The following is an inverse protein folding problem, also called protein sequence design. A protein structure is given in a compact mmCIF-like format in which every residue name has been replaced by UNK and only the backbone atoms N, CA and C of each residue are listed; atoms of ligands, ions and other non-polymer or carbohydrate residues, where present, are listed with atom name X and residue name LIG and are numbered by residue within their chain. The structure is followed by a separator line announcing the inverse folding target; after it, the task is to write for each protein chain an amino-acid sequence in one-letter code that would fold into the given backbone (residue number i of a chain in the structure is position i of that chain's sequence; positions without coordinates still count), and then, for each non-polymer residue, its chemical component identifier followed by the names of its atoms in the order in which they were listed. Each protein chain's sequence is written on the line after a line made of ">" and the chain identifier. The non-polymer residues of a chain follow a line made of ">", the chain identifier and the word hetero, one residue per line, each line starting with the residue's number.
data_IF_844569499877
#
_entry.id   IF_844569499877
#
_cell.length_a   1.000
_cell.length_b   1.000
_cell.length_c   1.000
_cell.angle_alpha   90.00
_cell.angle_beta   90.00
_cell.angle_gamma   90.00
#
_symmetry.space_group_name_H-M   'P 1'
#
loop_
_entity.id
_entity.type
_entity.pdbx_description
1 polymer ?
#
# COMPACT_ATOMS: atom_id res chain seq x y z
N UNK A 1 67.34 1.50 3.17
CA UNK A 1 66.78 1.70 4.59
C UNK A 1 65.52 1.14 4.96
N UNK A 2 64.85 -0.05 5.43
CA UNK A 2 63.84 -0.26 5.35
C UNK A 2 62.70 -0.05 5.32
N UNK A 3 61.75 0.50 5.01
CA UNK A 3 60.75 1.36 5.58
C UNK A 3 59.62 0.25 6.23
N UNK A 4 59.29 -0.10 7.24
CA UNK A 4 58.60 -1.08 8.15
C UNK A 4 57.08 -0.48 8.25
N UNK A 5 56.39 -1.30 7.28
CA UNK A 5 54.87 -1.54 6.60
C UNK A 5 54.95 -2.20 7.97
N UNK A 6 54.10 -1.63 9.10
CA UNK A 6 53.32 -2.30 10.69
C UNK A 6 51.53 -2.80 9.77
N UNK A 7 52.02 -3.78 9.57
CA UNK A 7 50.87 -4.38 9.39
C UNK A 7 50.38 -5.22 10.63
N UNK A 8 49.60 -3.89 11.18
CA UNK A 8 48.78 -4.76 12.56
C UNK A 8 47.29 -5.59 12.58
N UNK A 9 48.02 -6.66 12.33
CA UNK A 9 46.60 -7.25 13.24
C UNK A 9 45.40 -7.50 12.85
N UNK A 10 45.00 -8.43 11.95
CA UNK A 10 43.42 -9.02 11.63
C UNK A 10 43.44 -10.55 12.19
N UNK A 11 43.76 -11.06 13.30
CA UNK A 11 43.40 -12.16 14.57
C UNK A 11 42.27 -12.27 14.24
N UNK A 12 40.99 -12.20 13.42
CA UNK A 12 39.72 -12.23 13.48
C UNK A 12 38.97 -13.39 12.66
N UNK A 13 38.77 -14.65 12.71
CA UNK A 13 37.68 -15.62 12.27
C UNK A 13 37.97 -15.33 11.17
N UNK A 14 38.55 -16.18 10.01
CA UNK A 14 37.70 -15.68 8.74
C UNK A 14 36.79 -16.64 8.28
N UNK A 15 36.48 -16.72 8.93
CA UNK A 15 34.80 -17.39 8.70
C UNK A 15 33.41 -17.23 8.82
N UNK A 16 33.58 -15.96 9.64
CA UNK A 16 32.49 -15.10 9.86
C UNK A 16 32.25 -13.36 10.00
N UNK A 17 32.98 -12.90 8.92
CA UNK A 17 32.86 -11.24 8.33
C UNK A 17 31.80 -11.39 7.74
N UNK A 18 31.11 -10.50 8.57
CA UNK A 18 29.89 -9.96 7.76
C UNK A 18 29.57 -9.58 6.10
N UNK A 19 30.47 -8.90 6.72
CA UNK A 19 31.55 -7.30 5.56
C UNK A 19 31.76 -8.29 4.76
N UNK A 20 32.72 -9.67 4.64
CA UNK A 20 32.87 -10.51 3.37
C UNK A 20 32.15 -11.43 2.87
N UNK A 21 30.73 -11.59 3.14
CA UNK A 21 29.58 -11.69 2.69
C UNK A 21 28.55 -10.93 1.87
N UNK A 22 28.93 -9.63 2.43
CA UNK A 22 28.71 -8.87 1.44
C UNK A 22 29.22 -8.23 0.22
N UNK A 23 30.48 -8.58 0.29
CA UNK A 23 31.94 -8.26 -0.47
C UNK A 23 32.15 -7.07 -0.49
N UNK A 24 31.78 -6.35 1.04
CA UNK A 24 32.12 -5.00 0.92
C UNK A 24 33.51 -4.59 2.32
N UNK A 25 34.24 -3.48 2.82
CA UNK A 25 35.32 -3.50 3.57
C UNK A 25 34.54 -3.31 4.96
N UNK A 26 35.44 -3.37 6.03
CA UNK A 26 34.76 -3.07 7.47
C UNK A 26 34.61 -1.78 7.43
N UNK A 27 35.05 -0.84 6.70
CA UNK A 27 34.72 0.83 6.90
C UNK A 27 33.99 1.07 6.07
N UNK A 28 33.00 0.27 5.42
CA UNK A 28 32.13 0.93 4.00
C UNK A 28 31.03 1.41 4.56
N UNK A 29 30.39 2.66 3.87
CA UNK A 29 29.27 3.06 4.36
C UNK A 29 28.04 2.05 4.28
N UNK A 30 27.17 3.11 5.13
CA UNK A 30 25.60 2.52 4.98
C UNK A 30 25.12 2.66 3.88
N UNK A 31 25.24 3.47 3.04
CA UNK A 31 25.00 3.39 1.61
C UNK A 31 25.50 2.72 0.97
N UNK A 32 26.66 1.87 0.68
CA UNK A 32 27.64 0.85 0.22
C UNK A 32 27.35 -0.49 0.30
N UNK A 33 26.81 -0.63 1.82
CA UNK A 33 26.43 -1.77 2.33
C UNK A 33 24.51 -1.85 1.90
N UNK A 34 24.53 -1.50 1.76
CA UNK A 34 22.78 -1.53 1.22
C UNK A 34 22.94 -1.42 -0.11
N UNK A 35 23.67 -0.64 -1.25
CA UNK A 35 23.77 -0.92 -2.39
C UNK A 35 24.62 -2.73 -2.73
N UNK A 36 25.49 -3.18 -1.91
CA UNK A 36 25.71 -4.49 -2.22
C UNK A 36 24.80 -5.60 -1.93
N UNK A 37 24.11 -5.36 -0.86
CA UNK A 37 22.77 -5.93 -0.34
C UNK A 37 22.09 -5.94 -1.86
N UNK A 38 21.65 -4.97 -2.35
CA UNK A 38 20.42 -4.82 -3.34
C UNK A 38 20.96 -5.82 -4.32
N UNK A 39 22.18 -5.75 -4.92
CA UNK A 39 22.69 -6.60 -6.44
C UNK A 39 23.17 -7.93 -5.79
N UNK A 40 23.06 -8.41 -4.23
CA UNK A 40 23.19 -9.89 -4.34
C UNK A 40 21.74 -10.29 -4.09
N UNK A 41 20.96 -9.47 -3.25
CA UNK A 41 19.37 -9.80 -3.02
C UNK A 41 18.61 -10.01 -4.51
N UNK A 42 19.38 -9.60 -5.12
CA UNK A 42 18.98 -9.54 -7.13
C UNK A 42 19.40 -10.70 -7.56
N UNK A 43 20.63 -11.12 -7.00
CA UNK A 43 20.70 -11.91 -8.22
C UNK A 43 20.35 -13.72 -7.30
N UNK A 44 20.59 -13.34 -5.96
CA UNK A 44 19.77 -14.85 -5.16
C UNK A 44 18.16 -14.69 -5.33
N UNK A 45 17.12 -13.52 -5.34
CA UNK A 45 16.09 -14.12 -5.75
C UNK A 45 15.63 -15.28 -5.60
N UNK A 46 14.44 -15.72 -5.12
CA UNK A 46 14.22 -17.19 -5.09
C UNK A 46 13.16 -17.00 -6.47
N UNK A 47 12.79 -15.70 -6.63
CA UNK A 47 12.27 -15.72 -7.81
C UNK A 47 12.77 -16.53 -9.45
N UNK A 48 13.96 -15.80 -9.24
CA UNK A 48 14.93 -15.70 -10.36
C UNK A 48 15.59 -17.37 -10.12
N UNK A 49 15.52 -17.95 -8.84
CA UNK A 49 16.66 -19.01 -8.34
C UNK A 49 15.62 -20.35 -7.66
N UNK A 50 14.33 -20.48 -8.14
CA UNK A 50 13.27 -21.24 -7.72
C UNK A 50 13.99 -22.26 -7.19
N UNK A 51 14.86 -23.68 -8.10
CA UNK A 51 15.27 -24.49 -8.10
C UNK A 51 16.08 -24.72 -7.00
N UNK A 52 17.65 -23.66 -6.70
CA UNK A 52 18.46 -23.25 -6.10
C UNK A 52 18.62 -23.30 -4.52
N UNK A 53 18.91 -24.34 -3.95
CA UNK A 53 18.78 -24.57 -2.38
C UNK A 53 20.15 -23.72 -1.65
N UNK A 54 21.41 -23.79 -2.70
CA UNK A 54 22.54 -22.61 -2.27
C UNK A 54 22.66 -21.48 -2.03
N UNK A 55 21.45 -21.06 -3.53
CA UNK A 55 20.75 -19.83 -3.87
C UNK A 55 19.92 -19.24 -2.31
N UNK A 56 19.30 -20.11 -1.62
CA UNK A 56 18.38 -20.07 -0.36
C UNK A 56 19.18 -19.85 0.54
N UNK A 57 20.24 -20.59 0.82
CA UNK A 57 20.79 -20.72 2.25
C UNK A 57 22.18 -19.22 2.26
N UNK A 58 22.24 -18.56 1.03
CA UNK A 58 23.24 -17.22 0.36
C UNK A 58 22.15 -16.18 0.86
N UNK A 59 20.67 -16.17 0.29
CA UNK A 59 20.10 -15.39 0.60
C UNK A 59 19.64 -15.20 2.14
N UNK A 60 19.30 -16.77 3.04
CA UNK A 60 19.02 -16.68 4.68
C UNK A 60 20.72 -15.40 5.05
N UNK A 61 21.47 -16.18 4.69
CA UNK A 61 22.89 -16.02 5.53
C UNK A 61 22.69 -13.95 4.86
N UNK A 62 22.62 -13.61 3.67
CA UNK A 62 22.69 -12.38 3.34
C UNK A 62 21.45 -11.40 4.03
N UNK A 63 20.54 -11.57 4.65
CA UNK A 63 19.39 -11.44 5.36
C UNK A 63 19.76 -11.35 6.65
N UNK A 64 20.26 -12.61 6.95
CA UNK A 64 20.93 -12.00 8.70
C UNK A 64 22.07 -10.71 8.65
N UNK A 65 22.68 -10.87 7.59
CA UNK A 65 24.21 -9.91 8.03
C UNK A 65 23.66 -8.56 7.46
N UNK A 66 22.35 -8.26 6.92
CA UNK A 66 21.58 -7.08 7.03
C UNK A 66 21.29 -6.67 7.58
N UNK A 67 20.35 -7.25 8.85
CA UNK A 67 19.92 -7.20 10.02
C UNK A 67 20.47 -6.44 11.07
N UNK A 68 21.63 -7.14 10.47
CA UNK A 68 23.02 -6.37 11.89
C UNK A 68 23.71 -5.20 10.77
N UNK A 69 24.35 -5.51 9.92
CA UNK A 69 25.40 -4.31 9.42
C UNK A 69 24.02 -3.23 8.92
N UNK A 70 22.55 -3.20 8.97
CA UNK A 70 21.75 -2.63 8.21
C UNK A 70 21.62 -1.16 9.31
N UNK A 71 21.56 -1.78 10.42
CA UNK A 71 21.10 -0.69 11.89
C UNK A 71 22.86 -0.33 12.14
N UNK A 72 22.63 1.32 12.93
CA UNK A 72 23.91 1.39 12.84
C UNK A 72 24.24 0.92 14.50
N UNK A 73 22.81 0.68 15.67
CA UNK A 73 23.40 0.49 16.89
C UNK A 73 24.05 -0.99 16.83
N UNK A 74 23.06 -2.12 15.53
CA UNK A 74 23.86 -3.00 16.00
C UNK A 74 24.82 -3.34 15.04
N UNK A 75 25.34 -2.46 14.12
CA UNK A 75 26.55 -2.42 13.81
C UNK A 75 27.76 -2.04 14.90
N UNK A 76 27.26 -1.16 15.99
CA UNK A 76 28.60 -0.81 16.52
C UNK A 76 28.73 -1.90 17.39
N UNK A 77 27.76 -2.44 18.20
CA UNK A 77 27.60 -3.36 18.74
C UNK A 77 28.58 -4.52 17.88
N UNK A 78 28.43 -4.80 16.95
CA UNK A 78 28.93 -6.14 16.08
C UNK A 78 30.61 -5.41 15.60
N UNK A 79 30.98 -4.60 15.62
CA UNK A 79 32.07 -3.82 15.65
C UNK A 79 33.05 -3.73 17.32
N UNK A 80 32.31 -3.63 17.92
CA UNK A 80 32.94 -4.07 19.53
C UNK A 80 33.07 -5.76 20.03
N UNK A 81 31.87 -6.45 19.93
CA UNK A 81 32.14 -7.51 19.99
C UNK A 81 32.39 -8.84 19.40
N UNK A 82 32.64 -8.34 18.09
CA UNK A 82 33.16 -9.37 16.79
C UNK A 82 31.93 -10.33 16.94
N UNK A 83 30.92 -10.76 17.84
CA UNK A 83 29.84 -12.07 17.14
C UNK A 83 28.82 -11.49 17.42
N UNK A 84 27.59 -11.83 17.13
CA UNK A 84 26.31 -11.48 17.44
C UNK A 84 25.90 -12.97 17.29
N UNK A 85 25.47 -13.19 18.84
CA UNK A 85 25.10 -14.34 19.53
C UNK A 85 23.30 -14.77 18.85
N UNK A 86 23.26 -15.66 18.17
CA UNK A 86 21.86 -16.18 17.20
C UNK A 86 20.38 -16.18 17.93
N UNK A 87 20.65 -16.14 19.22
CA UNK A 87 19.66 -15.94 19.86
C UNK A 87 18.92 -14.74 20.07
N UNK A 88 19.29 -13.87 19.68
CA UNK A 88 18.86 -12.08 19.42
C UNK A 88 17.78 -12.45 17.97
N UNK A 89 17.81 -13.22 17.30
CA UNK A 89 17.34 -13.56 16.17
C UNK A 89 16.30 -14.28 15.46
N UNK A 90 15.72 -15.10 16.43
CA UNK A 90 14.55 -15.82 16.19
C UNK A 90 13.06 -15.76 16.17
N UNK A 91 12.80 -14.49 16.52
CA UNK A 91 11.40 -14.29 16.25
C UNK A 91 11.01 -12.71 15.65
N UNK A 92 11.96 -11.34 16.33
CA UNK A 92 11.99 -10.22 15.71
C UNK A 92 12.68 -9.43 14.26
N UNK A 93 13.35 -10.69 14.14
CA UNK A 93 14.28 -10.22 12.34
C UNK A 93 13.33 -9.99 11.26
N UNK A 94 12.29 -10.63 11.84
CA UNK A 94 11.26 -10.85 10.08
C UNK A 94 10.51 -9.28 9.93
N UNK A 95 10.38 -8.88 11.37
CA UNK A 95 9.07 -7.95 11.38
C UNK A 95 10.31 -6.20 11.47
N UNK A 96 11.72 -6.65 11.66
CA UNK A 96 12.77 -5.59 12.08
C UNK A 96 13.35 -5.81 10.30
N UNK A 97 13.41 -6.77 9.23
CA UNK A 97 13.32 -6.62 8.48
C UNK A 97 12.57 -5.65 6.98
N UNK A 98 11.19 -5.99 7.26
CA UNK A 98 9.92 -5.32 6.82
C UNK A 98 10.22 -3.76 7.47
N UNK A 99 10.25 -3.27 8.14
CA UNK A 99 10.50 -2.06 8.81
C UNK A 99 11.65 -1.93 8.37
N UNK A 100 13.01 -2.23 8.07
CA UNK A 100 14.14 -1.39 7.57
C UNK A 100 14.03 -1.45 6.21
N UNK A 101 13.10 -2.31 5.61
CA UNK A 101 12.90 -2.08 4.22
C UNK A 101 11.61 -0.68 3.88
N UNK A 102 10.86 -1.07 4.52
CA UNK A 102 9.81 0.59 4.25
C UNK A 102 10.26 1.51 4.62
N UNK A 103 11.79 1.70 5.38
CA UNK A 103 12.39 2.77 6.08
C UNK A 103 13.53 3.30 4.86
N UNK A 104 14.37 1.78 4.40
CA UNK A 104 14.85 2.26 3.24
C UNK A 104 14.50 2.89 2.26
N UNK A 105 13.41 2.30 1.18
CA UNK A 105 12.76 2.81 0.09
C UNK A 105 11.70 4.01 0.75
N UNK A 106 11.52 5.21 -0.41
CA UNK A 106 10.93 6.03 -0.08
C UNK A 106 9.46 5.57 -0.32
N UNK A 107 8.55 6.01 0.49
CA UNK A 107 7.13 5.80 0.91
C UNK A 107 6.30 5.91 -0.59
N UNK A 108 5.92 5.28 -1.28
CA UNK A 108 5.58 5.73 -2.44
C UNK A 108 4.27 6.51 -2.54
N UNK A 109 4.02 7.55 -2.46
CA UNK A 109 2.89 8.45 -2.07
C UNK A 109 1.61 8.47 -3.32
N UNK A 110 0.39 9.26 -3.35
CA UNK A 110 -0.23 9.04 -3.79
C UNK A 110 0.15 10.30 -5.26
N UNK A 111 0.93 10.98 -4.70
CA UNK A 111 1.46 12.09 -5.73
C UNK A 111 2.31 11.19 -6.95
N UNK A 112 3.16 10.50 -6.21
CA UNK A 112 4.60 9.78 -6.77
C UNK A 112 3.51 8.93 -8.37
N UNK A 113 2.28 8.04 -7.64
CA UNK A 113 1.62 7.67 -8.36
C UNK A 113 1.05 8.33 -9.63
N UNK A 114 0.19 9.44 -9.58
CA UNK A 114 0.10 10.20 -10.28
C UNK A 114 0.91 11.10 -11.31
N UNK A 115 1.73 11.23 -10.95
CA UNK A 115 3.29 11.71 -11.62
C UNK A 115 3.42 10.84 -12.05
N UNK A 116 3.75 9.67 -12.04
CA UNK A 116 4.13 8.04 -12.65
C UNK A 116 3.12 8.10 -13.70
N UNK A 117 1.66 7.94 -13.53
CA UNK A 117 1.07 8.12 -14.71
C UNK A 117 0.83 9.31 -16.01
N UNK A 118 1.51 10.14 -15.24
CA UNK A 118 1.11 11.22 -16.41
C UNK A 118 2.38 11.45 -17.46
N UNK A 119 3.68 10.86 -16.94
CA UNK A 119 4.69 10.44 -17.44
C UNK A 119 4.81 8.82 -18.35
N UNK A 120 3.90 8.41 -18.08
CA UNK A 120 4.19 6.75 -18.55
C UNK A 120 3.40 6.94 -19.96
N UNK A 121 1.90 7.62 -19.50
CA UNK A 121 0.78 7.83 -20.74
C UNK A 121 1.78 8.53 -21.75
N UNK A 122 1.28 7.68 -22.72
CA UNK A 122 2.01 8.77 -24.00
C UNK A 122 3.18 8.60 -23.94
N UNK A 123 4.10 7.54 -23.36
CA UNK A 123 5.83 7.47 -23.84
C UNK A 123 5.75 6.41 -24.88
N UNK A 124 6.91 6.86 -25.19
CA UNK A 124 7.71 5.67 -25.71
C UNK A 124 7.26 4.42 -25.01
N UNK A 125 7.97 4.30 -23.67
CA UNK A 125 8.03 3.24 -23.03
C UNK A 125 6.47 2.15 -22.99
N UNK A 126 5.32 3.16 -22.91
CA UNK A 126 4.31 2.24 -22.84
C UNK A 126 4.26 1.96 -24.62
N UNK A 127 3.91 2.86 -25.37
CA UNK A 127 3.97 1.98 -26.96
C UNK A 127 4.94 0.93 -26.96
N UNK A 128 6.21 0.58 -26.43
CA UNK A 128 7.30 -0.60 -26.21
C UNK A 128 6.43 -1.95 -25.65
N UNK A 129 6.15 -1.48 -24.35
CA UNK A 129 5.43 -2.49 -23.50
C UNK A 129 4.25 -2.90 -23.73
N UNK A 130 3.54 -2.06 -24.77
CA UNK A 130 1.92 -2.63 -25.34
C UNK A 130 2.25 -3.61 -26.96
N UNK A 131 3.31 -2.88 -27.44
CA UNK A 131 3.68 -3.99 -28.42
C UNK A 131 4.29 -5.55 -27.84
N UNK A 132 4.77 -4.84 -27.07
CA UNK A 132 5.67 -6.63 -26.25
C UNK A 132 4.56 -7.45 -25.86
N UNK A 133 3.45 -7.07 -25.29
CA UNK A 133 2.41 -7.43 -24.59
C UNK A 133 1.44 -8.41 -25.62
N UNK A 134 0.90 -7.25 -26.80
CA UNK A 134 0.71 -7.58 -27.98
C UNK A 134 0.61 -8.94 -28.35
N UNK A 135 2.54 -8.58 -28.45
CA UNK A 135 3.14 -10.20 -29.38
C UNK A 135 3.16 -11.40 -28.47
N UNK A 136 3.05 -11.33 -26.86
CA UNK A 136 2.84 -11.95 -25.95
C UNK A 136 1.69 -12.95 -25.67
N UNK A 137 0.51 -11.78 -25.93
CA UNK A 137 -0.54 -12.53 -25.98
C UNK A 137 -1.82 -12.58 -27.09
N UNK A 138 -0.96 -12.48 -28.11
CA UNK A 138 -1.07 -13.23 -29.79
C UNK A 138 -2.72 -12.07 -29.94
N UNK A 139 -2.77 -10.34 -29.41
CA UNK A 139 -3.58 -10.00 -29.58
C UNK A 139 -4.78 -9.95 -28.64
N UNK A 140 -4.84 -10.42 -27.41
CA UNK A 140 -5.77 -11.10 -26.72
C UNK A 140 -6.41 -9.86 -25.35
N UNK A 141 -6.99 -9.14 -26.27
CA UNK A 141 -6.66 -7.53 -25.11
C UNK A 141 -7.21 -8.00 -23.75
N UNK A 142 -8.12 -8.92 -23.65
CA UNK A 142 -8.44 -8.91 -21.59
C UNK A 142 -7.34 -9.37 -21.48
N UNK A 143 -6.58 -10.10 -21.52
CA UNK A 143 -5.20 -10.08 -20.97
C UNK A 143 -4.37 -9.11 -21.05
N UNK A 144 -4.12 -8.58 -21.58
CA UNK A 144 -3.23 -7.49 -22.21
C UNK A 144 -3.47 -6.43 -21.47
N UNK A 145 -4.60 -5.59 -21.00
CA UNK A 145 -5.30 -4.94 -20.11
C UNK A 145 -4.55 -5.10 -18.77
N UNK A 146 -5.55 -6.50 -18.21
CA UNK A 146 -4.88 -7.20 -17.30
C UNK A 146 -3.46 -6.95 -17.01
N UNK A 147 -2.01 -6.85 -18.24
CA UNK A 147 -1.11 -7.23 -17.66
C UNK A 147 -0.53 -5.51 -17.95
N UNK A 148 -1.23 -4.61 -18.42
CA UNK A 148 -0.49 -3.46 -19.01
C UNK A 148 -0.84 -2.25 -17.24
N UNK A 149 0.06 -1.72 -17.24
CA UNK A 149 0.64 -0.63 -16.47
C UNK A 149 -0.71 0.83 -16.75
N UNK A 150 -1.41 1.28 -15.67
CA UNK A 150 -1.68 2.28 -15.85
C UNK A 150 -3.39 2.32 -17.17
N UNK A 151 -3.57 0.92 -17.33
CA UNK A 151 -4.68 0.77 -18.11
C UNK A 151 -6.05 0.57 -17.44
N UNK A 152 -6.94 1.18 -18.50
CA UNK A 152 -8.26 1.10 -17.88
C UNK A 152 -9.07 0.88 -19.05
N UNK A 153 -9.52 -0.78 -19.44
CA UNK A 153 -10.32 -0.65 -20.46
C UNK A 153 -11.37 0.02 -21.21
N UNK A 154 -12.18 0.56 -20.47
CA UNK A 154 -13.20 2.28 -20.77
C UNK A 154 -12.69 3.20 -21.38
N UNK A 155 -11.66 3.62 -20.65
CA UNK A 155 -10.50 4.81 -20.93
C UNK A 155 -9.33 5.00 -22.63
N UNK A 156 -9.23 3.61 -22.40
CA UNK A 156 -7.94 3.49 -23.13
C UNK A 156 -7.88 2.51 -24.14
N UNK A 157 -9.29 2.05 -24.73
CA UNK A 157 -9.28 1.07 -25.68
C UNK A 157 -9.20 1.95 -27.11
N UNK A 158 -9.84 3.03 -27.25
CA UNK A 158 -9.19 3.82 -28.59
C UNK A 158 -7.73 4.27 -28.81
N UNK A 159 -6.81 4.89 -27.63
CA UNK A 159 -5.85 4.63 -27.66
C UNK A 159 -5.07 3.73 -28.12
N UNK A 160 -5.03 2.62 -27.15
CA UNK A 160 -4.62 1.57 -27.31
C UNK A 160 -4.75 0.68 -28.60
N UNK A 161 -6.01 1.03 -29.52
CA UNK A 161 -6.51 0.67 -30.53
C UNK A 161 -5.55 1.86 -31.76
N UNK A 162 -5.68 3.03 -31.69
CA UNK A 162 -4.54 3.70 -32.64
C UNK A 162 -3.16 3.37 -32.55
N UNK A 163 -2.17 3.03 -31.16
CA UNK A 163 -1.22 2.66 -31.20
C UNK A 163 -0.67 1.40 -31.89
N UNK A 164 -1.76 0.29 -31.77
CA UNK A 164 -1.76 -0.99 -32.50
C UNK A 164 -1.70 -1.10 -34.04
N UNK A 165 -2.78 0.29 -34.48
CA UNK A 165 -2.90 0.27 -35.78
C UNK A 165 -1.54 0.56 -36.46
N UNK A 166 -1.05 1.45 -35.86
CA UNK A 166 0.05 2.62 -35.85
C UNK A 166 1.51 1.40 -36.18
N UNK A 167 1.85 0.49 -35.11
CA UNK A 167 2.48 -0.88 -34.68
C UNK A 167 2.20 -1.38 -36.14
N UNK A 168 1.04 -2.29 -36.59
CA UNK A 168 0.83 -3.07 -37.40
C UNK A 168 1.22 -2.27 -39.13
N UNK A 169 0.72 -1.39 -39.29
CA UNK A 169 1.24 -0.45 -40.52
C UNK A 169 2.63 -0.12 -40.35
N UNK A 170 3.43 0.15 -39.29
CA UNK A 170 5.02 0.26 -39.28
C UNK A 170 5.09 -1.47 -39.27
N UNK A 171 5.03 -2.35 -39.25
CA UNK A 171 5.00 -3.85 -39.42
C UNK A 171 5.75 -4.58 -38.42
N UNK A 172 5.63 -3.91 -37.50
CA UNK A 172 6.01 -4.33 -36.12
C UNK A 172 5.37 -5.69 -35.16
N UNK A 173 4.12 -5.50 -35.45
CA UNK A 173 3.10 -6.69 -35.42
C UNK A 173 2.15 -7.00 -36.24
N UNK A 174 1.61 -8.35 -35.72
CA UNK A 174 0.75 -9.10 -36.81
C UNK A 174 -0.73 -8.87 -36.16
N UNK A 175 -1.14 -8.53 -37.63
CA UNK A 175 -2.88 -8.16 -37.06
C UNK A 175 -3.38 -9.51 -36.56
N UNK A 176 -4.10 -9.78 -35.42
CA UNK A 176 -4.18 -11.74 -35.38
C UNK A 176 -6.05 -11.44 -35.64
N UNK A 177 -6.18 -12.48 -35.40
CA UNK A 177 -8.06 -12.87 -36.10
C UNK A 177 -8.74 -12.02 -34.23
N UNK A 178 -8.34 -12.49 -33.24
CA UNK A 178 -8.89 -11.94 -31.84
C UNK A 178 -8.60 -10.47 -31.79
N UNK A 179 -7.96 -9.74 -32.33
CA UNK A 179 -7.13 -8.34 -32.37
C UNK A 179 -8.17 -7.62 -33.51
N UNK A 180 -8.48 -8.10 -34.69
CA UNK A 180 -10.07 -7.22 -35.52
C UNK A 180 -11.06 -7.65 -35.27
N UNK A 181 -11.41 -8.75 -34.28
CA UNK A 181 -12.72 -8.83 -33.46
C UNK A 181 -13.08 -7.75 -32.75
N UNK A 182 -11.92 -7.45 -31.63
CA UNK A 182 -12.12 -6.27 -30.79
C UNK A 182 -11.70 -5.12 -31.36
N UNK A 183 -10.60 -4.73 -32.30
CA UNK A 183 -10.93 -3.50 -32.94
C UNK A 183 -12.04 -3.10 -33.63
N UNK A 184 -12.98 -4.33 -34.35
CA UNK A 184 -14.55 -3.81 -34.54
C UNK A 184 -15.31 -3.33 -33.27
N UNK A 185 -15.50 -4.09 -32.39
CA UNK A 185 -16.32 -3.84 -30.84
C UNK A 185 -15.67 -2.42 -30.62
N UNK A 186 -14.35 -2.00 -30.47
CA UNK A 186 -14.34 -0.59 -30.01
C UNK A 186 -14.30 0.53 -31.15
N UNK A 187 -14.39 0.49 -32.60
CA UNK A 187 -15.22 1.33 -33.17
C UNK A 187 -16.70 1.49 -33.38
N UNK A 188 -17.63 0.39 -32.47
CA UNK A 188 -18.94 0.77 -32.32
C UNK A 188 -19.21 1.38 -31.02
N UNK A 189 -18.07 1.32 -30.22
CA UNK A 189 -18.47 2.20 -29.15
C UNK A 189 -17.77 3.92 -29.34
N UNK A 190 -18.40 4.23 -29.01
CA UNK A 190 -18.32 5.99 -29.34
C UNK A 190 -16.77 6.50 -28.50
N UNK A 191 -15.85 7.14 -28.77
CA UNK A 191 -14.45 7.38 -28.13
C UNK A 191 -15.19 7.86 -27.06
N UNK A 192 -14.35 7.54 -25.57
CA UNK A 192 -14.81 8.44 -24.54
C UNK A 192 -14.42 9.81 -24.74
N UNK A 193 -14.92 10.65 -24.08
CA UNK A 193 -14.62 12.00 -23.74
C UNK A 193 -13.27 12.33 -23.62
N UNK A 194 -12.48 12.66 -24.50
CA UNK A 194 -11.19 13.05 -23.78
C UNK A 194 -10.81 13.37 -22.20
N UNK A 195 -10.57 12.51 -21.97
CA UNK A 195 -10.03 12.27 -20.40
C UNK A 195 -8.95 13.35 -19.93
N UNK A 196 -8.00 13.89 -20.71
CA UNK A 196 -7.38 14.67 -20.33
C UNK A 196 -7.98 15.96 -19.73
N UNK A 197 -9.25 16.07 -19.22
CA UNK A 197 -9.98 16.52 -18.34
C UNK A 197 -11.05 16.04 -17.50
N UNK A 198 -10.76 14.61 -17.22
CA UNK A 198 -11.54 14.06 -16.37
C UNK A 198 -10.93 15.52 -15.33
N UNK A 199 -11.95 15.71 -14.74
CA UNK A 199 -12.25 16.95 -14.02
C UNK A 199 -11.13 15.94 -13.01
N UNK A 200 -9.81 17.34 -12.03
CA UNK A 200 -10.08 17.51 -11.22
C UNK A 200 -11.26 16.79 -10.20
N UNK A 201 -11.20 16.03 -9.69
CA UNK A 201 -13.21 15.76 -8.87
C UNK A 201 -12.87 17.18 -7.96
N UNK A 202 -12.36 18.13 -7.98
CA UNK A 202 -12.23 19.23 -6.94
C UNK A 202 -12.34 18.20 -6.11
N UNK A 203 -10.79 18.34 -5.19
CA UNK A 203 -10.76 17.86 -4.15
C UNK A 203 -11.30 18.47 -3.37
N UNK A 204 -12.57 17.72 -2.46
CA UNK A 204 -13.78 17.89 -2.08
C UNK A 204 -12.90 17.85 -0.34
N UNK A 205 -11.99 18.80 -0.38
CA UNK A 205 -11.07 19.40 0.44
C UNK A 205 -13.04 20.37 1.22
N UNK A 206 -12.87 19.84 1.99
CA UNK A 206 -14.39 20.23 3.42
C UNK A 206 -15.45 19.50 3.26
N UNK A 207 -15.57 18.20 2.52
CA UNK A 207 -17.11 17.87 3.01
C UNK A 207 -17.17 16.72 4.21
N UNK A 208 -16.05 16.58 5.48
CA UNK A 208 -15.83 16.15 6.19
C UNK A 208 -16.04 17.03 7.10
N UNK A 209 -15.57 18.20 7.07
CA UNK A 209 -16.11 19.56 8.11
C UNK A 209 -17.52 19.76 8.31
N UNK A 210 -18.17 19.82 6.88
CA UNK A 210 -19.13 20.51 6.65
C UNK A 210 -20.42 19.46 6.96
N UNK A 211 -20.18 18.00 7.06
CA UNK A 211 -20.72 16.87 7.76
C UNK A 211 -21.02 17.24 9.21
N UNK A 212 -19.70 17.06 9.28
CA UNK A 212 -19.62 17.45 11.37
C UNK A 212 -20.20 18.48 11.70
N UNK A 213 -20.71 19.89 11.23
CA UNK A 213 -21.22 20.45 11.28
C UNK A 213 -22.58 20.66 11.00
N UNK A 214 -23.42 20.04 10.14
CA UNK A 214 -24.31 20.06 9.74
C UNK A 214 -25.16 18.75 10.74
N UNK A 215 -24.24 17.82 11.42
CA UNK A 215 -24.46 17.00 12.09
C UNK A 215 -24.44 17.62 13.80
N UNK A 216 -23.84 18.88 14.07
CA UNK A 216 -23.65 19.44 15.19
C UNK A 216 -24.53 20.61 15.00
N UNK A 217 -25.00 20.90 13.99
CA UNK A 217 -26.45 22.11 13.76
C UNK A 217 -27.37 20.77 14.26
N UNK A 218 -27.99 20.17 13.63
CA UNK A 218 -29.10 19.31 13.55
C UNK A 218 -29.28 18.47 15.04
N UNK A 219 -28.15 18.33 15.61
CA UNK A 219 -27.89 18.07 17.36
C UNK A 219 -28.02 18.95 18.50
N UNK A 220 -27.62 20.47 17.72
CA UNK A 220 -28.06 21.60 18.30
C UNK A 220 -29.76 22.30 18.26
N UNK A 221 -29.67 21.52 16.96
CA UNK A 221 -32.22 22.01 16.41
C UNK A 221 -32.89 21.19 17.31
N UNK A 222 -32.30 20.08 17.41
CA UNK A 222 -32.90 19.00 18.04
C UNK A 222 -33.05 19.35 19.95
N UNK A 223 -31.92 20.00 20.66
CA UNK A 223 -32.01 20.03 21.30
C UNK A 223 -32.75 21.13 22.04
N UNK A 224 -32.77 22.55 20.91
CA UNK A 224 -33.60 23.47 21.13
C UNK A 224 -34.80 23.29 21.50
N UNK A 225 -35.33 22.26 20.11
CA UNK A 225 -36.61 21.91 19.89
C UNK A 225 -36.96 21.17 21.49
N UNK A 226 -36.06 20.18 21.81
CA UNK A 226 -36.54 19.60 23.02
C UNK A 226 -36.65 20.51 24.46
N UNK A 227 -35.79 21.09 24.47
CA UNK A 227 -35.48 22.26 25.63
C UNK A 227 -37.28 23.14 25.66
N UNK A 228 -37.26 23.32 24.27
CA UNK A 228 -38.83 24.30 24.28
C UNK A 228 -39.95 23.68 24.67
N UNK A 229 -39.71 22.10 24.28
CA UNK A 229 -41.06 21.35 24.20
C UNK A 229 -41.36 21.03 25.83
N UNK A 230 -39.86 20.71 26.39
CA UNK A 230 -40.02 20.66 27.70
C UNK A 230 -40.10 21.95 28.41
N UNK A 231 -39.54 22.80 28.18
CA UNK A 231 -40.00 24.44 28.93
C UNK A 231 -41.44 24.30 28.76
N UNK A 232 -41.92 23.98 27.85
CA UNK A 232 -43.44 24.15 27.70
C UNK A 232 -44.39 23.01 28.34
N UNK A 233 -43.85 21.89 28.54
CA UNK A 233 -44.12 20.73 29.32
C UNK A 233 -43.98 20.95 31.08
N UNK A 234 -42.78 21.35 31.28
CA UNK A 234 -42.96 22.04 32.64
C UNK A 234 -43.43 23.19 32.83
N UNK A 235 -44.13 23.85 32.10
CA UNK A 235 -45.08 24.90 32.22
C UNK A 235 -46.46 24.77 32.31
N UNK A 236 -46.34 23.62 31.77
CA UNK A 236 -48.02 23.11 31.49
C UNK A 236 -48.03 21.92 33.09
N UNK A 237 -47.35 21.31 33.28
CA UNK A 237 -47.56 20.18 34.40
C UNK A 237 -46.45 20.79 35.65
N UNK A 238 -45.15 21.25 35.92
CA UNK A 238 -44.31 21.98 36.44
C UNK A 238 -44.74 22.69 38.17
N UNK A 239 -46.09 23.35 37.82
CA UNK A 239 -46.96 24.03 38.88
C UNK A 239 -47.46 23.07 40.01
N UNK A 240 -48.10 21.62 39.75
CA UNK A 240 -47.93 21.12 40.72
C UNK A 240 -47.34 20.52 41.63
N UNK A 241 -46.52 21.52 42.40
CA UNK A 241 -45.30 20.86 44.03
C UNK A 241 -46.17 19.92 44.66
N UNK A 242 -46.61 18.67 43.76
CA UNK A 242 -47.12 17.08 44.29
C UNK A 242 -45.69 16.73 44.37
N UNK A 243 -45.40 16.29 45.96
CA UNK A 243 -44.30 15.18 46.09
C UNK A 243 -43.85 14.04 45.27
N UNK A 244 -42.81 14.22 44.99
CA UNK A 244 -41.53 13.20 44.60
C UNK A 244 -42.67 11.74 44.53
N UNK A 245 -42.90 11.14 43.65
CA UNK A 245 -43.65 10.01 44.05
C UNK A 245 -43.13 9.13 44.62
N UNK A 246 -43.35 8.14 45.99
CA UNK A 246 -42.51 7.15 46.51
C UNK A 246 -42.03 6.25 45.57
N UNK A 247 -40.72 5.19 46.35
CA UNK A 247 -39.58 4.99 45.06
C UNK A 247 -40.67 3.66 45.08
N UNK A 248 -41.29 3.07 45.84
CA UNK A 248 -42.56 2.07 45.58
C UNK A 248 -43.27 2.38 44.35
N UNK A 249 -44.14 3.65 43.72
CA UNK A 249 -44.22 3.81 42.55
C UNK A 249 -43.95 3.82 41.61
N UNK A 250 -42.46 4.09 41.64
CA UNK A 250 -41.55 4.39 39.96
C UNK A 250 -41.66 3.21 39.94
N UNK A 251 -40.95 2.20 40.39
CA UNK A 251 -41.30 0.49 40.60
C UNK A 251 -42.27 0.21 40.37
N UNK A 252 -43.60 0.67 40.33
CA UNK A 252 -44.49 -0.15 39.73
C UNK A 252 -44.61 0.61 38.14
N UNK A 253 -44.53 1.96 38.06
CA UNK A 253 -44.67 2.17 36.89
C UNK A 253 -43.90 1.49 36.38
N UNK A 254 -42.66 1.02 36.29
CA UNK A 254 -41.45 0.77 35.64
C UNK A 254 -41.45 -0.40 35.43
N UNK A 255 -42.04 -1.43 35.98
CA UNK A 255 -43.13 -2.81 35.58
C UNK A 255 -44.34 -3.06 34.61
N UNK A 256 -45.34 -1.80 34.58
CA UNK A 256 -46.07 -1.85 34.08
C UNK A 256 -45.51 -1.21 32.54
N UNK A 257 -44.01 -0.54 32.36
CA UNK A 257 -44.29 -0.16 30.81
C UNK A 257 -43.21 -1.65 30.57
N UNK A 258 -42.16 -2.14 31.39
CA UNK A 258 -41.95 -3.81 30.46
C UNK A 258 -43.00 -4.51 30.36
N UNK A 259 -43.76 -4.88 31.59
CA UNK A 259 -45.11 -5.42 30.59
C UNK A 259 -45.78 -4.98 29.42
N UNK A 260 -45.63 -4.05 29.34
CA UNK A 260 -46.24 -3.22 27.85
C UNK A 260 -45.37 -3.49 26.84
N UNK A 261 -43.93 -3.98 26.84
CA UNK A 261 -42.85 -3.83 25.77
C UNK A 261 -43.24 -5.33 24.85
N UNK A 262 -43.92 -4.83 23.30
CA UNK A 262 -44.00 -5.96 22.32
C UNK A 262 -42.94 -6.94 22.60
N UNK A 263 -42.66 -8.32 22.54
CA UNK A 263 -41.55 -8.87 22.76
C UNK A 263 -41.25 -8.90 21.14
N UNK A 264 -39.86 -8.63 21.36
CA UNK A 264 -38.66 -8.84 19.88
C UNK A 264 -38.47 -10.11 19.70
N UNK A 265 -39.17 -10.97 18.91
CA UNK A 265 -39.22 -12.04 18.72
C UNK A 265 -37.72 -12.06 17.27
N UNK A 266 -36.53 -12.85 17.71
CA UNK A 266 -35.23 -12.49 17.14
C UNK A 266 -35.57 -13.70 15.55
N UNK A 267 -35.86 -12.81 14.72
CA UNK A 267 -35.81 -13.34 13.62
C UNK A 267 -33.74 -13.47 12.61
N UNK A 268 -33.63 -14.88 13.07
CA UNK A 268 -32.16 -15.00 12.98
C UNK A 268 -32.14 -15.72 11.14
N UNK A 269 -31.70 -14.49 10.53
CA UNK A 269 -31.03 -15.48 8.87
C UNK A 269 -29.94 -15.43 8.87
#
# INVERSE_FOLDING_TARGET
>A
MRSTLKMENDGRSTEKNLYKVLGVGATASPQEIKKAYHKLALRLHPDKNKDDEEAKEKFQQLQKVISILGDEEKRAVYDQTGSVDDADLSGDVVDNLRDFFKAMYKKVTEEDIDEFEANYRGSESEKKDLIELYKKFKGKMSRLFCSMLCSNPKLDSHRFKFIIDEAIAAGEAKSTKAYKKWAKEISEIEPPINPTKMRRKAKKSGGGKDLYAIIAQRRGERKEKFDTMFSSLVSRYGDNADSEPNEEEFEAAQRKVESRRPSKKSRRN
#
